data_IF_376371661031
#
_entry.id   IF_376371661031
#
_cell.length_a   1.000
_cell.length_b   1.000
_cell.length_c   1.000
_cell.angle_alpha   90.00
_cell.angle_beta   90.00
_cell.angle_gamma   90.00
#
_symmetry.space_group_name_H-M   'P 1'
#
loop_
_entity.id
_entity.type
_entity.pdbx_description
1 polymer ?
#
# COMPACT_ATOMS: atom_id res chain seq x y z
N UNK A 1 1.72 13.97 1.26
CA UNK A 1 1.99 13.97 0.96
C UNK A 1 1.44 14.26 1.08
N UNK A 2 1.39 14.25 0.84
CA UNK A 2 1.68 14.18 0.26
C UNK A 2 1.23 13.72 0.17
N UNK A 3 0.37 13.84 0.02
CA UNK A 3 0.91 13.84 -0.74
C UNK A 3 0.20 14.01 -0.76
N UNK A 4 -0.04 13.57 -0.17
CA UNK A 4 0.14 14.00 -0.52
C UNK A 4 -0.41 14.31 -0.26
N UNK A 5 -0.29 14.61 -0.55
CA UNK A 5 -0.55 14.90 -0.24
C UNK A 5 -0.85 14.85 0.09
N UNK A 6 -0.93 15.06 -0.47
CA UNK A 6 -1.44 14.99 0.05
C UNK A 6 -1.52 14.92 0.18
N UNK A 7 -1.44 14.65 0.11
CA UNK A 7 -1.11 14.67 -0.06
C UNK A 7 -1.56 15.21 0.04
N UNK A 8 -1.52 15.28 0.54
CA UNK A 8 -1.60 15.46 1.34
C UNK A 8 -2.31 16.22 1.36
N UNK A 9 -2.23 16.09 1.10
CA UNK A 9 -1.92 16.54 1.57
C UNK A 9 -2.46 17.19 2.50
N UNK A 10 -2.40 17.09 2.69
CA UNK A 10 -2.74 17.26 3.19
C UNK A 10 -3.14 17.56 3.59
N UNK A 11 -3.40 17.81 3.73
CA UNK A 11 -3.64 18.35 4.06
C UNK A 11 -3.97 18.59 4.57
N UNK A 12 -4.58 18.59 4.47
CA UNK A 12 -4.74 19.15 5.38
C UNK A 12 -6.46 19.39 5.53
N UNK A 13 -6.15 19.34 5.67
CA UNK A 13 -7.69 19.87 5.94
C UNK A 13 -8.51 18.92 6.14
N UNK A 14 -9.00 19.42 6.85
CA UNK A 14 -9.67 18.51 7.55
C UNK A 14 -10.72 18.57 7.46
N UNK A 15 -11.85 17.94 6.79
CA UNK A 15 -12.65 18.06 6.68
C UNK A 15 -13.51 16.79 6.75
N UNK A 16 -14.97 16.98 7.54
CA UNK A 16 -15.73 15.25 6.91
C UNK A 16 -15.53 14.68 6.32
N UNK A 17 -15.69 14.79 4.87
CA UNK A 17 -15.60 13.69 3.94
C UNK A 17 -14.34 12.95 3.74
N UNK A 18 -13.54 14.10 4.71
CA UNK A 18 -12.18 13.75 4.18
C UNK A 18 -12.14 12.37 5.44
N UNK A 19 -12.44 12.40 6.22
CA UNK A 19 -12.33 11.65 7.52
C UNK A 19 -12.89 10.22 7.76
N UNK A 20 -14.04 10.52 6.63
CA UNK A 20 -14.78 9.32 5.60
C UNK A 20 -14.02 8.71 5.70
N UNK A 21 -13.25 8.88 4.69
CA UNK A 21 -12.68 8.43 3.39
C UNK A 21 -11.10 7.54 4.46
N UNK A 22 -10.60 8.15 5.36
CA UNK A 22 -9.99 7.75 6.15
C UNK A 22 -10.65 6.44 6.99
N UNK A 23 -11.25 6.65 7.39
CA UNK A 23 -11.91 5.74 7.86
C UNK A 23 -11.74 4.58 7.29
N UNK A 24 -12.70 4.07 6.33
CA UNK A 24 -12.74 3.47 5.13
C UNK A 24 -11.34 2.66 4.98
N UNK A 25 -10.36 3.11 4.61
CA UNK A 25 -9.25 2.97 4.52
C UNK A 25 -8.57 2.40 5.90
N UNK A 26 -9.04 2.74 6.84
CA UNK A 26 -8.12 2.04 8.28
C UNK A 26 -8.70 0.93 8.68
N UNK A 27 -9.73 1.00 8.09
CA UNK A 27 -10.49 -0.88 8.29
C UNK A 27 -9.37 -1.85 8.01
N UNK A 28 -8.91 -1.95 6.52
CA UNK A 28 -7.87 -2.60 5.99
C UNK A 28 -6.04 -2.27 6.85
N UNK A 29 -6.22 -1.03 6.87
CA UNK A 29 -5.04 -0.81 7.51
C UNK A 29 -4.89 -1.15 8.73
N UNK A 30 -6.06 -1.20 9.78
CA UNK A 30 -5.80 -1.36 10.85
C UNK A 30 -5.51 -3.06 11.15
N UNK A 31 -5.13 -3.95 10.31
CA UNK A 31 -5.30 -5.36 10.29
C UNK A 31 -3.63 -5.81 10.54
N UNK A 32 -3.59 -6.71 10.87
CA UNK A 32 -2.23 -7.18 11.18
C UNK A 32 -1.60 -8.01 9.73
N UNK A 33 -0.74 -7.68 8.96
CA UNK A 33 -0.33 -9.05 7.89
C UNK A 33 -0.32 -10.22 8.89
N UNK A 34 -0.46 -11.29 7.92
CA UNK A 34 -0.82 -12.83 8.74
C UNK A 34 1.00 -13.17 7.95
N UNK A 35 1.41 -13.94 9.07
CA UNK A 35 2.72 -14.69 8.39
C UNK A 35 1.67 -15.91 6.61
N UNK A 36 2.87 -15.93 5.69
CA UNK A 36 1.96 -16.74 4.70
C UNK A 36 2.48 -18.01 4.76
N UNK A 37 1.76 -18.79 4.70
CA UNK A 37 1.75 -20.28 4.66
C UNK A 37 1.86 -20.39 2.89
N UNK A 38 3.00 -21.39 2.61
CA UNK A 38 3.01 -22.14 1.45
C UNK A 38 2.03 -22.85 1.27
N UNK A 39 1.38 -23.04 -0.11
CA UNK A 39 0.35 -24.26 -0.27
C UNK A 39 -1.29 -23.73 -0.24
N UNK A 40 -1.45 -21.95 -0.20
CA UNK A 40 -2.53 -21.73 0.02
C UNK A 40 -2.73 -21.43 -1.45
N UNK A 41 -3.88 -21.14 -1.68
CA UNK A 41 -4.01 -20.75 -3.48
C UNK A 41 -3.66 -18.91 -3.08
N UNK A 42 -3.55 -18.57 -4.48
CA UNK A 42 -4.12 -16.72 -4.10
C UNK A 42 -5.29 -16.72 -4.82
N UNK A 43 -5.57 -15.43 -4.09
CA UNK A 43 -6.70 -14.50 -4.08
C UNK A 43 -6.73 -14.39 -6.08
N UNK A 44 -8.03 -14.55 -6.43
CA UNK A 44 -9.15 -14.46 -8.00
C UNK A 44 -9.93 -13.58 -8.01
N UNK A 45 -10.32 -12.94 -8.84
CA UNK A 45 -10.98 -12.18 -9.44
C UNK A 45 -12.20 -11.56 -8.26
N UNK A 46 -13.14 -11.89 -8.30
CA UNK A 46 -13.62 -10.94 -7.04
C UNK A 46 -13.25 -10.67 -5.80
N UNK A 47 -12.67 -11.67 -5.24
CA UNK A 47 -11.76 -11.22 -4.06
C UNK A 47 -10.83 -10.57 -4.30
N UNK A 48 -10.37 -10.56 -4.87
CA UNK A 48 -9.38 -9.23 -5.36
C UNK A 48 -9.92 -7.75 -6.04
N UNK A 49 -10.82 -8.05 -6.59
CA UNK A 49 -11.84 -6.65 -7.07
C UNK A 49 -12.17 -6.13 -5.67
N UNK A 50 -12.89 -6.84 -4.65
CA UNK A 50 -13.32 -6.52 -3.36
C UNK A 50 -12.41 -5.72 -2.37
N UNK A 51 -11.14 -6.58 -1.97
CA UNK A 51 -10.63 -5.89 -1.29
C UNK A 51 -9.76 -4.80 -2.74
N UNK A 52 -9.47 -4.71 -3.59
CA UNK A 52 -9.37 -3.41 -4.18
C UNK A 52 -9.47 -2.27 -4.10
N UNK A 53 -10.88 -2.43 -4.29
CA UNK A 53 -12.37 -1.52 -3.83
C UNK A 53 -11.57 -0.60 -2.67
N UNK A 54 -11.40 -1.32 -1.33
CA UNK A 54 -11.12 -0.27 -0.23
C UNK A 54 -9.61 0.51 -0.64
N UNK A 55 -9.18 0.51 -1.68
CA UNK A 55 -7.81 1.54 -1.93
C UNK A 55 -7.84 2.29 -2.63
N UNK A 56 -7.14 3.02 -3.06
CA UNK A 56 -7.02 4.32 -3.78
C UNK A 56 -5.67 4.27 -4.30
N UNK A 57 -5.75 4.22 -5.88
CA UNK A 57 -4.73 4.38 -6.77
C UNK A 57 -3.35 3.21 -6.80
N UNK A 58 -4.26 1.97 -6.43
CA UNK A 58 -3.45 1.04 -6.68
C UNK A 58 -3.81 -0.21 -7.67
N UNK A 59 -3.14 -0.72 -8.84
CA UNK A 59 -3.67 -1.22 -9.36
C UNK A 59 -3.23 -2.66 -9.25
N UNK A 60 -3.80 -3.85 -10.16
CA UNK A 60 -3.27 -5.03 -10.27
C UNK A 60 -3.06 -5.74 -11.42
N UNK A 61 -1.84 -6.51 -11.83
CA UNK A 61 -1.23 -6.82 -12.85
C UNK A 61 -1.42 -8.41 -12.77
N UNK A 62 -2.25 -8.94 -13.89
CA UNK A 62 -2.49 -10.18 -14.02
C UNK A 62 -2.77 -10.99 -12.74
N UNK A 63 -3.66 -10.27 -11.93
CA UNK A 63 -3.86 -11.12 -10.69
C UNK A 63 -2.80 -11.64 -9.59
N UNK A 64 -1.70 -11.14 -10.03
CA UNK A 64 -0.63 -11.59 -9.38
C UNK A 64 0.49 -10.38 -8.51
N UNK A 65 0.19 -9.39 -8.23
CA UNK A 65 0.87 -8.37 -7.73
C UNK A 65 0.27 -7.55 -7.74
N UNK A 66 0.19 -6.04 -6.46
CA UNK A 66 -0.39 -4.43 -6.56
C UNK A 66 0.92 -3.96 -7.09
N UNK A 67 0.71 -2.75 -7.21
CA UNK A 67 1.28 -1.47 -7.76
C UNK A 67 0.99 -0.15 -7.03
N UNK A 68 1.74 0.75 -6.88
CA UNK A 68 1.37 2.03 -7.04
C UNK A 68 2.87 2.98 -7.14
N UNK A 69 2.58 4.27 -7.55
CA UNK A 69 3.26 5.07 -8.11
C UNK A 69 3.09 6.43 -6.82
N UNK A 70 4.13 6.83 -6.35
CA UNK A 70 3.95 7.60 -5.29
C UNK A 70 5.20 8.77 -6.03
N UNK A 71 4.33 10.23 -5.53
CA UNK A 71 5.32 11.38 -6.53
C UNK A 71 5.75 12.52 -5.32
N UNK A 72 7.19 13.05 -5.56
CA UNK A 72 7.23 13.60 -4.40
C UNK A 72 8.28 14.70 -5.38
N UNK A 73 8.54 15.67 -4.01
CA UNK A 73 9.09 17.04 -4.63
C UNK A 73 10.61 16.93 -4.70
N UNK A 74 11.42 16.27 -4.09
CA UNK A 74 12.63 15.81 -4.53
C UNK A 74 13.09 14.67 -4.16
N UNK A 75 14.14 14.52 -3.94
CA UNK A 75 14.64 13.02 -3.78
C UNK A 75 14.49 12.61 -2.35
N UNK A 76 14.47 13.56 -1.24
CA UNK A 76 14.91 13.36 0.35
C UNK A 76 13.38 12.82 0.07
N UNK A 77 12.41 13.71 -0.19
CA UNK A 77 11.29 12.95 0.16
C UNK A 77 10.81 11.89 -0.30
N UNK A 78 11.53 11.62 -1.25
CA UNK A 78 11.56 10.31 -1.85
C UNK A 78 12.31 9.33 -0.81
N UNK A 79 13.19 9.59 -0.36
CA UNK A 79 14.02 8.48 0.73
C UNK A 79 13.38 8.63 1.87
N UNK A 80 12.48 9.58 2.52
CA UNK A 80 11.86 9.56 3.88
C UNK A 80 10.99 8.95 3.63
N UNK A 81 10.18 8.36 2.83
CA UNK A 81 9.48 7.88 2.43
C UNK A 81 9.69 6.27 2.18
N UNK A 82 10.49 6.05 1.38
CA UNK A 82 10.81 4.82 1.05
C UNK A 82 11.86 4.16 2.47
N UNK A 83 12.30 4.99 3.39
CA UNK A 83 12.28 4.42 4.74
C UNK A 83 11.18 4.41 5.52
N UNK A 84 10.39 4.96 5.66
CA UNK A 84 8.86 4.69 6.58
C UNK A 84 8.51 3.32 6.01
N UNK A 85 8.67 3.03 4.33
CA UNK A 85 7.80 2.28 4.59
C UNK A 85 8.86 0.78 4.59
N UNK A 86 9.91 0.88 4.63
CA UNK A 86 10.57 -0.32 4.97
C UNK A 86 10.64 -0.64 6.67
N UNK A 87 10.46 0.43 7.03
CA UNK A 87 10.13 0.26 8.65
C UNK A 87 8.79 -0.48 8.92
N UNK A 88 7.66 0.03 8.31
CA UNK A 88 6.26 -0.94 8.07
C UNK A 88 6.44 -1.92 7.84
N UNK A 89 7.32 -2.32 6.42
CA UNK A 89 7.75 -3.75 5.95
C UNK A 89 7.94 -4.66 6.74
N UNK A 90 9.01 -4.05 7.86
CA UNK A 90 9.74 -5.11 8.77
C UNK A 90 8.87 -5.30 10.14
N UNK A 91 8.20 -4.14 10.46
CA UNK A 91 7.22 -4.17 11.77
C UNK A 91 5.88 -5.66 11.40
N UNK A 92 5.55 -5.12 9.93
CA UNK A 92 4.64 -6.48 9.39
C UNK A 92 4.93 -7.88 9.00
N UNK A 93 6.37 -7.98 8.65
CA UNK A 93 7.11 -9.56 8.24
C UNK A 93 6.50 -9.53 6.73
N UNK A 94 6.19 -8.47 6.00
CA UNK A 94 5.30 -8.61 4.92
C UNK A 94 6.32 -7.31 3.66
N UNK A 95 7.42 -7.70 3.03
CA UNK A 95 8.27 -7.17 2.23
C UNK A 95 7.76 -6.80 0.81
N UNK A 96 7.80 -5.35 0.30
CA UNK A 96 7.62 -4.80 -1.24
C UNK A 96 8.80 -5.18 -1.68
N UNK A 97 8.34 -5.04 -3.06
CA UNK A 97 9.88 -4.25 -3.89
C UNK A 97 9.48 -2.44 -3.55
N UNK A 98 11.07 -2.09 -4.30
CA UNK A 98 10.20 -0.56 -4.05
C UNK A 98 11.04 0.07 -5.04
N UNK A 99 11.02 0.30 -6.24
CA UNK A 99 11.92 1.05 -7.00
C UNK A 99 11.48 2.69 -6.80
N UNK A 100 12.84 3.35 -6.48
CA UNK A 100 12.72 5.09 -6.77
C UNK A 100 13.78 5.70 -6.84
N UNK A 101 13.69 6.85 -7.53
CA UNK A 101 14.55 7.69 -7.64
C UNK A 101 14.20 9.31 -7.16
N UNK A 102 14.62 10.47 -8.20
CA UNK A 102 13.97 11.29 -7.48
C UNK A 102 12.78 11.26 -7.87
N UNK A 103 12.33 12.16 -6.99
CA UNK A 103 10.61 13.03 -7.10
C UNK A 103 9.92 11.31 -7.17
N UNK A 104 10.16 10.08 -7.47
CA UNK A 104 9.59 9.25 -7.01
C UNK A 104 9.62 8.08 -6.55
N UNK A 105 8.64 6.87 -6.16
CA UNK A 105 8.75 5.82 -5.60
C UNK A 105 7.63 4.78 -6.20
N UNK A 106 8.24 3.91 -6.35
CA UNK A 106 6.97 2.81 -7.55
C UNK A 106 7.25 1.77 -6.44
N UNK A 107 5.80 0.98 -5.67
CA UNK A 107 6.02 0.05 -4.63
C UNK A 107 4.76 -0.79 -5.18
N UNK A 108 5.71 -2.57 -4.99
CA UNK A 108 4.92 -3.45 -5.71
C UNK A 108 4.79 -4.63 -4.74
N UNK A 109 3.79 -5.17 -4.43
CA UNK A 109 3.38 -6.12 -3.20
C UNK A 109 3.04 -7.46 -3.61
N UNK A 110 3.44 -8.68 -3.30
CA UNK A 110 2.96 -9.55 -3.60
C UNK A 110 3.90 -10.64 -2.59
N UNK A 111 2.95 -12.00 -2.90
CA UNK A 111 3.77 -12.58 -1.90
C UNK A 111 3.73 -13.70 -2.20
N UNK A 112 5.46 -14.06 -1.48
CA UNK A 112 6.12 -14.98 -2.81
C UNK A 112 5.88 -15.99 -2.52
N UNK A 113 5.95 -16.42 -1.35
CA UNK A 113 5.74 -18.05 -1.17
C UNK A 113 4.15 -18.57 -1.95
N UNK A 114 3.61 -18.04 -2.30
CA UNK A 114 2.30 -18.36 -3.11
C UNK A 114 2.27 -18.14 -4.51
N UNK A 115 3.29 -16.86 -4.82
CA UNK A 115 3.52 -16.60 -5.90
C UNK A 115 2.14 -15.70 -6.78
N UNK A 116 1.88 -14.96 -5.48
CA UNK A 116 0.50 -14.34 -5.97
C UNK A 116 0.12 -13.19 -4.83
N UNK A 117 -1.34 -12.63 -4.81
CA UNK A 117 -1.82 -12.35 -3.82
C UNK A 117 -2.95 -12.80 -2.62
N UNK A 118 -2.17 -12.29 -1.54
CA UNK A 118 -3.31 -12.82 -0.16
C UNK A 118 -3.76 -11.11 0.45
N UNK A 119 -4.70 -11.63 1.00
CA UNK A 119 -4.95 -10.21 2.05
C UNK A 119 -4.23 -9.65 2.78
N UNK A 120 -2.74 -10.12 3.16
CA UNK A 120 -1.92 -9.36 3.34
C UNK A 120 -1.30 -8.46 2.54
N UNK A 121 -1.49 -8.63 1.44
CA UNK A 121 -0.90 -7.45 0.00
C UNK A 121 -1.75 -6.21 0.27
N UNK A 122 -2.92 -6.73 0.50
CA UNK A 122 -3.81 -5.76 0.43
C UNK A 122 -3.74 -4.64 1.83
N UNK A 123 -3.57 -5.37 3.18
CA UNK A 123 -3.76 -4.46 4.32
C UNK A 123 -2.52 -3.80 3.65
N UNK A 124 -1.08 -4.51 3.82
CA UNK A 124 0.22 -3.58 3.77
C UNK A 124 -0.31 -2.38 2.97
N UNK A 125 -0.93 -2.80 1.48
CA UNK A 125 -0.35 -1.44 0.71
C UNK A 125 -1.70 -0.45 1.53
N UNK A 126 -3.02 -0.58 2.14
CA UNK A 126 -3.35 0.38 2.99
C UNK A 126 -2.53 1.28 4.13
N UNK A 127 -1.66 0.34 4.46
CA UNK A 127 -0.99 0.94 5.91
C UNK A 127 -0.13 1.61 4.84
N UNK A 128 0.36 1.34 3.79
CA UNK A 128 1.54 2.39 3.33
C UNK A 128 0.76 3.33 2.95
N UNK A 129 -0.15 3.77 2.63
CA UNK A 129 -1.29 4.85 2.08
C UNK A 129 -1.25 5.90 3.34
N UNK A 130 -1.01 5.41 4.22
CA UNK A 130 -1.38 5.91 5.96
C UNK A 130 0.33 6.54 6.01
N UNK A 131 0.94 6.29 5.62
CA UNK A 131 2.46 7.14 6.01
C UNK A 131 2.53 8.33 5.87
#
# INVERSE_FOLDING_TARGET
>A
MRVLRNAAANCDSVNTPFEESKRVMSELAARECVPCRGGVPPLKGEEIQNLLSQLTGWDVAGEHHLGKEYKFRNFRETLDFVNRVGELAEQQGHHPDICFGWGRAEVTIWTHKIDGLTESDFILAAKIDNL
#
